data_IF_289401350765
#
_entry.id   IF_289401350765
#
_cell.length_a   1.000
_cell.length_b   1.000
_cell.length_c   1.000
_cell.angle_alpha   90.00
_cell.angle_beta   90.00
_cell.angle_gamma   90.00
#
_symmetry.space_group_name_H-M   'P 1'
#
loop_
_entity.id
_entity.type
_entity.pdbx_description
1 polymer ?
#
# COMPACT_ATOMS: atom_id res chain seq x y z
N UNK A 1 5.21 -13.84 11.39
CA UNK A 1 4.22 -12.34 10.77
C UNK A 1 3.97 -11.80 11.58
N UNK A 2 4.01 -10.03 10.48
CA UNK A 2 3.91 -9.02 11.96
C UNK A 2 2.41 -9.57 12.23
N UNK A 3 2.00 -9.14 13.68
CA UNK A 3 0.88 -8.72 14.27
C UNK A 3 -0.02 -7.90 13.48
N UNK A 4 -1.41 -8.28 13.73
CA UNK A 4 -2.80 -7.39 13.99
C UNK A 4 -2.40 -5.81 14.07
N UNK A 5 -2.65 -4.62 13.89
CA UNK A 5 -1.61 -3.23 13.72
C UNK A 5 -3.22 -2.46 13.70
N UNK A 6 -2.87 -1.40 14.25
CA UNK A 6 -3.85 0.03 14.15
C UNK A 6 -4.84 0.14 12.57
N UNK A 7 -5.77 0.64 12.61
CA UNK A 7 -6.56 1.09 11.10
C UNK A 7 -5.69 2.27 10.95
N UNK A 8 -5.68 1.66 9.29
CA UNK A 8 -4.92 3.52 8.34
C UNK A 8 -5.56 4.36 8.90
N UNK A 9 -4.65 5.84 8.79
CA UNK A 9 -5.39 6.87 8.78
C UNK A 9 -5.33 7.96 7.82
N UNK A 10 -6.64 8.23 7.14
CA UNK A 10 -6.45 8.65 6.04
C UNK A 10 -6.04 8.34 4.61
N UNK A 11 -5.70 8.85 3.89
CA UNK A 11 -5.61 8.25 2.37
C UNK A 11 -4.25 7.80 2.33
N UNK A 12 -3.51 6.97 3.11
CA UNK A 12 -2.25 6.18 3.10
C UNK A 12 -2.31 4.90 2.84
N UNK A 13 -3.07 4.21 2.03
CA UNK A 13 -3.26 2.98 2.21
C UNK A 13 -1.88 2.06 1.43
N UNK A 14 -1.42 2.69 0.68
CA UNK A 14 -0.32 2.12 -0.53
C UNK A 14 1.18 2.38 0.84
N UNK A 15 1.26 3.12 1.96
CA UNK A 15 2.12 3.09 2.82
C UNK A 15 1.96 2.24 3.64
N UNK A 16 0.49 2.25 4.02
CA UNK A 16 0.17 1.09 5.07
C UNK A 16 0.55 -0.29 4.67
N UNK A 17 0.45 -0.78 3.16
CA UNK A 17 0.49 -2.22 3.06
C UNK A 17 2.02 -2.06 2.46
N UNK A 18 2.99 -1.03 2.17
CA UNK A 18 4.16 -0.85 2.17
C UNK A 18 4.79 -0.88 3.60
N UNK A 19 4.62 -0.39 4.93
CA UNK A 19 4.94 -0.53 5.92
C UNK A 19 4.73 -1.81 6.48
N UNK A 20 3.98 -2.41 5.87
CA UNK A 20 3.54 -4.07 6.80
C UNK A 20 4.41 -5.16 5.92
N UNK A 21 4.93 -4.67 4.77
CA UNK A 21 5.74 -5.91 3.95
C UNK A 21 6.89 -5.57 4.02
N UNK A 22 7.88 -4.31 4.70
CA UNK A 22 8.92 -4.05 5.33
C UNK A 22 8.84 -4.37 6.35
N UNK A 23 8.00 -4.35 7.30
CA UNK A 23 7.80 -4.74 8.87
C UNK A 23 8.31 -6.48 8.32
N UNK A 24 7.23 -7.12 8.17
CA UNK A 24 7.17 -9.00 7.73
C UNK A 24 8.98 -9.13 7.22
N UNK A 25 9.44 -8.40 6.16
CA UNK A 25 11.24 -9.17 6.21
C UNK A 25 12.15 -8.46 7.12
N UNK A 26 12.13 -7.43 7.60
CA UNK A 26 12.44 -6.92 9.30
C UNK A 26 12.25 -7.68 9.98
N UNK A 27 11.32 -8.43 10.53
CA UNK A 27 10.77 -9.54 11.66
C UNK A 27 11.49 -10.52 11.17
N UNK A 28 11.04 -11.30 9.83
CA UNK A 28 11.85 -12.12 9.31
C UNK A 28 13.75 -12.44 9.13
N UNK A 29 13.92 -11.08 8.80
CA UNK A 29 15.60 -11.24 8.91
C UNK A 29 16.15 -11.31 10.32
N UNK A 30 15.48 -10.75 11.50
CA UNK A 30 15.54 -10.84 12.65
C UNK A 30 15.42 -12.06 12.97
N UNK A 31 14.59 -12.71 13.18
CA UNK A 31 14.37 -14.22 13.60
C UNK A 31 15.21 -15.48 12.74
N UNK A 32 16.00 -14.94 11.65
CA UNK A 32 16.67 -16.45 11.12
C UNK A 32 18.20 -15.49 11.17
N UNK A 33 18.15 -15.07 12.57
CA UNK A 33 20.24 -14.38 12.77
C UNK A 33 20.11 -13.75 11.85
N UNK A 34 20.34 -12.81 11.21
CA UNK A 34 20.27 -12.10 9.97
C UNK A 34 21.14 -10.91 10.90
N UNK A 35 22.56 -10.97 10.62
CA UNK A 35 23.13 -9.85 11.20
C UNK A 35 23.64 -9.04 10.32
N UNK A 36 22.39 -8.26 9.92
CA UNK A 36 23.12 -6.74 8.98
C UNK A 36 22.54 -5.72 9.56
N UNK A 37 23.10 -4.35 9.01
CA UNK A 37 22.70 -3.33 9.72
C UNK A 37 21.22 -2.59 9.22
N UNK A 38 20.09 -3.80 8.93
CA UNK A 38 19.20 -3.45 8.16
C UNK A 38 18.05 -2.25 9.30
N UNK A 39 17.87 -1.06 8.94
CA UNK A 39 17.24 -0.10 9.26
C UNK A 39 15.66 -0.98 9.98
N UNK A 40 15.04 -0.46 11.17
CA UNK A 40 13.74 -0.81 10.96
C UNK A 40 12.69 0.03 10.09
N UNK A 41 12.00 -0.65 9.38
CA UNK A 41 11.27 -0.15 8.57
C UNK A 41 10.34 1.29 9.39
N UNK A 42 10.17 2.36 8.42
CA UNK A 42 9.22 3.72 8.96
C UNK A 42 7.79 2.94 9.38
N UNK A 43 7.29 3.53 9.66
CA UNK A 43 5.90 3.42 10.02
C UNK A 43 4.91 4.39 9.67
N UNK A 44 3.78 3.20 8.99
CA UNK A 44 2.76 4.25 7.92
C UNK A 44 1.79 5.22 9.14
N UNK A 45 1.39 6.10 8.69
CA UNK A 45 0.06 6.91 9.73
C UNK A 45 -1.14 5.92 10.11
N UNK A 46 -1.61 5.88 11.56
CA UNK A 46 -2.48 5.07 11.27
C UNK A 46 -3.14 5.60 12.31
N UNK A 47 -4.05 5.02 13.11
CA UNK A 47 -5.26 6.02 14.35
C UNK A 47 -4.39 5.50 15.47
N UNK A 48 -3.58 6.05 15.64
CA UNK A 48 -2.53 6.22 17.01
C UNK A 48 -3.41 6.80 17.83
N UNK A 49 -4.09 6.24 18.92
CA UNK A 49 -4.94 6.64 19.89
C UNK A 49 -4.38 7.01 20.98
N UNK A 50 -2.89 7.15 21.00
CA UNK A 50 -1.35 7.89 21.39
C UNK A 50 -1.16 8.99 21.01
N UNK A 51 -1.23 9.62 20.02
CA UNK A 51 -0.90 10.57 19.09
C UNK A 51 -0.91 11.96 20.19
N UNK A 52 0.41 12.88 19.87
CA UNK A 52 -0.10 13.84 21.01
C UNK A 52 -1.10 14.99 20.41
N UNK A 53 -1.83 15.49 21.54
CA UNK A 53 -2.61 16.70 20.92
C UNK A 53 -2.71 17.89 20.32
N UNK A 54 -0.88 18.47 20.85
CA UNK A 54 -0.94 19.19 20.45
C UNK A 54 0.08 19.35 18.91
N UNK A 55 -0.06 20.75 18.92
CA UNK A 55 0.34 21.05 17.29
C UNK A 55 1.63 21.28 17.48
N UNK A 56 2.79 20.81 16.52
CA UNK A 56 3.79 20.85 16.32
C UNK A 56 4.02 22.62 15.64
N UNK A 57 4.99 22.73 16.96
CA UNK A 57 5.57 24.46 17.16
C UNK A 57 6.35 24.64 15.64
N UNK A 58 6.51 26.02 16.03
CA UNK A 58 7.08 26.74 14.42
C UNK A 58 8.30 25.56 14.29
N UNK A 59 9.52 25.53 15.65
CA UNK A 59 10.80 25.03 15.85
C UNK A 59 10.53 23.67 15.70
N UNK A 60 9.25 22.50 15.98
CA UNK A 60 9.51 21.03 15.26
C UNK A 60 9.35 21.02 14.10
N UNK A 61 8.60 21.98 13.76
CA UNK A 61 8.31 21.63 11.90
C UNK A 61 9.61 22.25 11.19
N UNK A 62 11.04 23.39 11.93
CA UNK A 62 11.78 23.69 11.23
C UNK A 62 12.95 22.26 11.81
N UNK A 63 12.54 21.85 12.61
CA UNK A 63 13.58 20.53 12.73
C UNK A 63 13.64 19.10 12.28
N UNK A 64 11.81 18.89 11.53
CA UNK A 64 11.64 17.96 11.26
C UNK A 64 12.35 18.44 9.30
N UNK A 65 12.44 19.67 8.66
CA UNK A 65 12.78 19.90 7.21
C UNK A 65 14.12 19.61 7.42
N UNK A 66 14.95 20.26 8.39
CA UNK A 66 16.42 19.69 8.28
C UNK A 66 16.65 18.06 8.64
N UNK A 67 16.00 17.70 9.56
CA UNK A 67 16.18 15.83 9.27
C UNK A 67 15.53 15.46 8.11
N UNK A 68 14.70 15.69 7.27
CA UNK A 68 14.92 15.57 6.07
C UNK A 68 15.77 15.69 4.93
N UNK A 69 16.35 17.13 5.14
CA UNK A 69 17.48 17.19 4.46
C UNK A 69 18.96 16.55 4.82
N UNK A 70 19.06 16.12 6.01
CA UNK A 70 19.85 15.00 6.27
C UNK A 70 19.66 13.69 5.88
N UNK A 71 18.78 13.06 5.21
CA UNK A 71 18.19 11.84 5.21
C UNK A 71 17.74 10.99 5.82
N UNK A 72 17.33 12.18 6.98
CA UNK A 72 16.14 11.14 8.26
C UNK A 72 15.02 11.71 7.91
N UNK A 73 14.04 10.59 8.29
CA UNK A 73 12.46 10.56 8.22
C UNK A 73 11.81 10.03 9.41
N UNK A 74 11.00 10.36 9.88
CA UNK A 74 9.99 9.98 10.93
C UNK A 74 8.75 9.04 10.32
N UNK A 75 8.03 8.81 9.13
CA UNK A 75 7.37 8.20 8.56
C UNK A 75 7.83 8.22 7.00
N UNK A 76 7.06 6.64 6.68
CA UNK A 76 6.99 6.84 5.20
C UNK A 76 6.47 7.61 4.52
N UNK A 77 5.27 8.54 5.05
CA UNK A 77 4.46 9.80 4.32
C UNK A 77 5.36 11.23 4.49
N UNK A 78 6.69 11.15 5.80
CA UNK A 78 7.25 12.54 5.81
C UNK A 78 8.54 12.09 4.25
N UNK A 79 9.11 10.61 4.03
CA UNK A 79 9.55 10.38 3.10
C UNK A 79 9.48 10.60 1.70
N UNK A 80 7.76 10.40 1.32
CA UNK A 80 7.05 10.77 0.19
C UNK A 80 6.58 11.86 -0.24
N UNK A 81 6.72 12.84 0.99
CA UNK A 81 6.35 13.99 0.96
C UNK A 81 7.34 14.85 0.35
N UNK A 82 8.48 14.82 1.28
CA UNK A 82 10.02 15.13 0.86
C UNK A 82 10.18 14.79 -0.66
N UNK A 83 10.41 14.07 -1.14
CA UNK A 83 10.64 13.01 -2.15
C UNK A 83 9.34 13.55 -3.16
N UNK A 84 8.98 14.43 -3.33
CA UNK A 84 7.77 14.95 -4.27
C UNK A 84 6.64 13.43 -5.09
N UNK A 85 6.97 12.19 -3.95
CA UNK A 85 6.46 10.84 -4.24
C UNK A 85 4.71 10.81 -4.12
N UNK A 86 4.10 12.00 -2.72
CA UNK A 86 3.09 12.04 -2.70
C UNK A 86 2.43 13.49 -2.21
N UNK A 87 1.62 14.44 -2.30
CA UNK A 87 1.97 16.04 -2.18
C UNK A 87 0.73 15.68 -0.50
N UNK A 88 0.58 14.86 -0.16
CA UNK A 88 -0.59 14.45 0.90
C UNK A 88 -0.44 13.70 1.86
N UNK A 89 0.11 12.40 1.34
CA UNK A 89 0.59 10.80 2.01
C UNK A 89 -0.01 10.02 1.53
N UNK A 90 -0.89 10.08 0.43
CA UNK A 90 -1.07 8.57 -0.01
C UNK A 90 -0.16 8.32 -1.06
N UNK A 91 0.53 7.39 -1.50
CA UNK A 91 1.22 6.73 -2.64
C UNK A 91 0.27 5.42 -3.40
N UNK A 92 -0.79 5.50 -4.36
CA UNK A 92 -1.73 4.55 -5.24
C UNK A 92 -0.72 4.44 -6.75
N UNK A 93 0.34 4.69 -6.71
CA UNK A 93 1.77 4.36 -7.98
C UNK A 93 2.52 3.29 -7.54
N UNK A 94 2.06 2.02 -8.14
CA UNK A 94 2.80 0.94 -8.13
C UNK A 94 4.20 1.49 -8.03
N UNK A 95 4.57 2.16 -8.82
CA UNK A 95 6.53 2.15 -8.72
C UNK A 95 7.01 3.23 -7.96
N UNK A 96 5.61 4.55 -7.25
CA UNK A 96 5.74 5.09 -5.97
C UNK A 96 6.16 4.23 -4.76
N UNK A 97 5.62 3.39 -4.85
CA UNK A 97 5.86 2.04 -3.50
C UNK A 97 7.28 1.62 -3.44
N UNK A 98 7.42 1.47 -4.83
CA UNK A 98 8.97 0.58 -5.03
C UNK A 98 10.00 1.59 -4.73
N UNK A 99 9.32 3.04 -5.00
CA UNK A 99 10.76 4.19 -4.74
C UNK A 99 10.81 4.37 -3.21
N UNK A 100 9.77 4.11 -2.64
CA UNK A 100 9.64 4.70 -1.44
C UNK A 100 10.25 3.49 -0.69
N UNK A 101 10.22 1.93 -1.02
CA UNK A 101 10.94 0.70 -0.36
C UNK A 101 12.17 0.77 -0.39
N UNK A 102 12.95 1.45 -1.54
CA UNK A 102 13.94 1.14 -1.81
C UNK A 102 15.20 2.88 -1.00
N UNK A 103 13.97 3.99 -1.33
CA UNK A 103 14.95 4.88 -0.22
C UNK A 103 16.16 5.44 -0.57
N UNK A 104 16.56 5.26 -1.80
CA UNK A 104 17.70 5.42 -2.18
C UNK A 104 18.00 6.80 -1.54
N UNK A 105 19.48 6.90 -0.96
CA UNK A 105 19.85 8.53 0.25
C UNK A 105 19.28 8.78 1.38
N UNK A 106 18.30 7.60 1.88
CA UNK A 106 17.90 7.65 3.35
C UNK A 106 17.71 6.56 4.27
N UNK A 107 17.11 6.21 5.52
CA UNK A 107 17.80 5.65 6.34
C UNK A 107 17.92 3.95 6.23
N UNK A 108 17.18 3.56 4.85
CA UNK A 108 17.15 2.36 4.45
C UNK A 108 18.08 2.04 3.36
N UNK A 109 18.66 2.96 2.50
CA UNK A 109 20.05 2.82 2.09
C UNK A 109 19.99 1.67 0.84
N UNK A 110 18.76 1.63 0.02
CA UNK A 110 18.53 0.31 -0.71
C UNK A 110 18.47 -0.95 -0.28
N UNK A 111 17.98 -1.26 1.25
CA UNK A 111 17.85 -2.35 1.72
C UNK A 111 16.51 -3.34 1.92
N UNK A 112 15.41 -2.67 1.23
CA UNK A 112 14.35 -3.04 1.02
C UNK A 112 14.40 -2.86 -1.54
N UNK A 113 13.73 -3.94 -1.94
CA UNK A 113 12.92 -3.97 -3.03
C UNK A 113 11.77 -4.21 -3.78
N UNK A 114 11.50 -4.00 -4.69
CA UNK A 114 10.22 -4.78 -5.04
C UNK A 114 10.20 -4.28 -6.56
N UNK A 115 9.08 -5.05 -7.28
CA UNK A 115 9.01 -5.25 -8.77
C UNK A 115 7.44 -4.82 -9.08
N UNK A 116 6.86 -4.26 -10.03
CA UNK A 116 5.60 -3.88 -9.96
C UNK A 116 5.30 -4.90 -11.36
N UNK A 117 4.20 -5.96 -11.18
CA UNK A 117 4.17 -6.29 -11.73
C UNK A 117 2.36 -6.35 -13.04
N UNK A 118 2.39 -6.43 -13.93
CA UNK A 118 1.25 -6.19 -14.93
C UNK A 118 0.19 -7.58 -14.98
N UNK A 119 -0.72 -7.54 -15.27
CA UNK A 119 -1.74 -8.86 -14.97
C UNK A 119 -2.42 -8.30 -16.40
N UNK A 120 -2.86 -9.81 -17.06
CA UNK A 120 -3.91 -9.93 -18.08
C UNK A 120 -4.83 -10.14 -17.67
N UNK A 121 -5.38 -10.89 -17.16
CA UNK A 121 -6.83 -11.21 -16.25
C UNK A 121 -6.61 -11.84 -14.97
N UNK A 122 -7.77 -12.42 -14.44
CA UNK A 122 -7.80 -12.60 -12.99
C UNK A 122 -7.11 -14.28 -12.99
N UNK A 123 -6.78 -14.83 -14.25
CA UNK A 123 -6.11 -16.11 -14.14
C UNK A 123 -4.90 -15.98 -13.93
N UNK A 124 -4.39 -15.03 -14.28
CA UNK A 124 -2.99 -14.84 -14.75
C UNK A 124 -2.97 -13.81 -13.26
N UNK A 125 -3.37 -13.29 -12.26
CA UNK A 125 -3.47 -12.97 -11.40
C UNK A 125 -3.52 -14.17 -9.93
N UNK A 126 -4.22 -14.67 -9.93
CA UNK A 126 -4.09 -16.10 -9.28
C UNK A 126 -2.96 -16.87 -9.23
N UNK A 127 -2.39 -17.25 -10.73
CA UNK A 127 -1.33 -17.99 -10.71
C UNK A 127 0.14 -16.78 -10.51
N UNK A 128 -0.09 -15.59 -10.82
CA UNK A 128 1.67 -14.90 -10.06
C UNK A 128 1.41 -14.59 -9.03
N UNK A 129 0.52 -14.68 -8.12
CA UNK A 129 0.57 -14.43 -6.78
C UNK A 129 0.80 -15.85 -5.94
N UNK A 130 0.12 -16.75 -6.84
CA UNK A 130 0.67 -18.27 -6.01
C UNK A 130 2.13 -18.41 -6.09
N UNK A 131 2.53 -18.23 -7.49
CA UNK A 131 3.91 -18.28 -7.22
C UNK A 131 4.97 -17.54 -6.52
N UNK A 132 4.56 -15.49 -6.36
CA UNK A 132 5.05 -15.15 -5.48
C UNK A 132 5.29 -15.62 -4.01
N UNK A 133 4.19 -16.23 -3.62
CA UNK A 133 4.04 -16.38 -2.11
C UNK A 133 4.20 -18.45 -2.18
N UNK A 134 4.24 -18.54 -3.12
CA UNK A 134 4.88 -20.20 -3.21
C UNK A 134 6.91 -19.58 -2.61
N UNK A 135 7.74 -19.04 -3.18
CA UNK A 135 8.73 -18.17 -2.75
C UNK A 135 8.64 -17.62 -1.65
N UNK A 136 7.84 -17.32 -0.60
CA UNK A 136 7.00 -16.54 0.47
C UNK A 136 7.43 -15.12 0.18
N UNK A 137 7.38 -14.81 -1.15
CA UNK A 137 7.44 -13.33 -1.48
C UNK A 137 5.64 -12.61 -1.25
N UNK A 138 5.62 -11.52 -0.60
CA UNK A 138 4.20 -11.09 0.10
C UNK A 138 4.07 -9.66 -1.47
N UNK A 139 2.89 -10.07 -1.81
CA UNK A 139 2.22 -9.42 -2.97
C UNK A 139 1.37 -8.41 -2.10
N UNK A 140 2.03 -6.73 -2.71
CA UNK A 140 0.86 -5.41 -2.80
C UNK A 140 -0.03 -5.39 -3.70
N UNK A 141 -1.24 -5.48 -3.45
CA UNK A 141 -2.47 -5.74 -4.60
C UNK A 141 -3.07 -4.68 -4.34
N UNK A 142 -3.41 -3.67 -5.84
CA UNK A 142 -4.64 -2.79 -5.71
C UNK A 142 -5.78 -3.78 -5.96
N UNK A 143 -6.48 -3.27 -5.34
CA UNK A 143 -8.43 -3.80 -5.49
C UNK A 143 -9.29 -2.44 -5.11
N UNK A 144 -10.74 -2.52 -5.44
CA UNK A 144 -11.54 -2.29 -5.04
C UNK A 144 -12.53 -2.39 -3.62
N UNK A 145 -12.48 -1.39 -3.18
CA UNK A 145 -12.40 -2.32 -1.72
C UNK A 145 -14.40 -2.04 -1.41
N UNK A 146 -14.73 -3.22 -1.11
CA UNK A 146 -16.46 -3.36 -0.91
C UNK A 146 -16.33 -2.55 0.92
N UNK A 147 -17.87 -2.66 1.22
CA UNK A 147 -18.06 -1.70 2.82
C UNK A 147 -17.59 -2.86 3.63
N UNK A 148 -17.58 -4.16 3.86
CA UNK A 148 -16.69 -5.30 4.54
C UNK A 148 -15.36 -5.02 4.98
N UNK A 149 -14.75 -4.42 3.79
CA UNK A 149 -12.79 -4.44 3.53
C UNK A 149 -12.88 -5.53 2.50
N UNK A 150 -13.10 -6.11 1.78
CA UNK A 150 -13.44 -7.35 1.22
C UNK A 150 -13.01 -6.73 -0.11
N UNK A 151 -12.65 -7.31 -1.36
CA UNK A 151 -12.78 -7.15 -2.88
C UNK A 151 -13.60 -6.96 -3.03
N UNK A 152 -14.26 -6.27 -4.34
CA UNK A 152 -15.83 -5.71 -4.52
C UNK A 152 -15.79 -5.90 -6.27
N UNK A 153 -16.35 -6.23 -7.29
CA UNK A 153 -16.65 -6.15 -8.33
C UNK A 153 -17.77 -4.82 -8.82
N UNK A 154 -17.59 -3.96 -8.14
CA UNK A 154 -18.89 -3.34 -8.49
C UNK A 154 -18.70 -1.97 -9.19
N UNK A 155 -17.65 -1.23 -8.61
CA UNK A 155 -17.74 0.35 -8.93
C UNK A 155 -16.51 0.94 -9.55
N UNK A 156 -15.35 -0.07 -9.04
CA UNK A 156 -14.31 0.62 -9.64
C UNK A 156 -13.45 1.97 -8.83
N UNK A 157 -14.81 2.46 -7.71
CA UNK A 157 -14.24 3.59 -7.80
C UNK A 157 -13.46 3.60 -6.31
N UNK A 158 -13.28 2.91 -5.44
CA UNK A 158 -13.05 2.60 -3.72
C UNK A 158 -11.16 1.59 -4.06
N UNK A 159 -10.77 2.68 -4.44
CA UNK A 159 -9.23 2.08 -4.74
C UNK A 159 -8.70 2.16 -3.58
N UNK A 160 -7.82 0.70 -3.13
CA UNK A 160 -7.51 0.49 -2.16
C UNK A 160 -5.94 -0.39 -2.67
N UNK A 161 -5.55 -0.60 -1.61
CA UNK A 161 -4.20 -1.36 -1.29
C UNK A 161 -4.78 -2.65 -0.10
N UNK A 162 -4.41 -4.24 -0.89
CA UNK A 162 -3.89 -5.03 0.58
C UNK A 162 -2.71 -5.28 0.52
N UNK A 163 -1.99 -6.18 1.56
CA UNK A 163 -1.03 -7.02 1.27
C UNK A 163 -1.52 -8.58 1.51
N UNK A 164 -1.24 -9.36 0.44
CA UNK A 164 -1.47 -10.97 0.49
C UNK A 164 -0.15 -11.38 1.09
N UNK A 165 -0.06 -12.07 1.68
CA UNK A 165 0.66 -12.76 2.57
C UNK A 165 0.84 -14.44 2.78
N UNK A 166 -0.32 -14.75 2.30
CA UNK A 166 -0.52 -16.10 2.15
C UNK A 166 -1.96 -16.87 1.10
N UNK A 167 -1.43 -18.01 0.86
CA UNK A 167 -2.90 -18.71 0.09
C UNK A 167 -2.96 -20.13 1.05
N UNK A 168 -4.31 -20.45 0.76
CA UNK A 168 -4.55 -21.65 1.52
C UNK A 168 -5.59 -22.32 0.38
N UNK A 169 -6.09 -23.70 0.24
CA UNK A 169 -7.45 -24.13 -0.44
C UNK A 169 -8.20 -24.74 0.45
N UNK A 170 -9.29 -24.46 0.17
CA UNK A 170 -10.78 -24.42 1.09
C UNK A 170 -11.71 -24.93 -0.41
N UNK A 171 -11.44 -25.47 -1.11
CA UNK A 171 -12.20 -25.75 -2.03
C UNK A 171 -12.12 -24.72 -3.61
N UNK A 172 -11.30 -23.27 -3.37
CA UNK A 172 -11.02 -22.72 -4.21
C UNK A 172 -9.71 -22.10 -3.33
N UNK A 173 -8.85 -21.27 -4.22
CA UNK A 173 -7.73 -20.29 -3.66
C UNK A 173 -8.02 -19.39 -2.97
N UNK A 174 -8.18 -19.33 -1.61
CA UNK A 174 -8.53 -18.58 -0.76
C UNK A 174 -7.35 -17.34 -0.78
N UNK A 175 -7.01 -16.42 -0.61
CA UNK A 175 -6.22 -15.33 -0.25
C UNK A 175 -6.01 -14.91 1.37
N UNK A 176 -5.07 -15.30 1.98
CA UNK A 176 -4.69 -14.72 3.30
C UNK A 176 -4.36 -13.32 3.09
N UNK A 177 -4.57 -12.14 3.44
CA UNK A 177 -4.46 -10.66 2.96
C UNK A 177 -4.94 -9.95 4.29
N UNK A 178 -3.99 -9.32 4.52
CA UNK A 178 -3.60 -7.61 5.53
C UNK A 178 -4.25 -6.46 5.18
N UNK A 179 -5.16 -6.11 5.55
CA UNK A 179 -6.02 -4.91 5.28
C UNK A 179 -6.73 -3.99 6.48
N UNK A 180 -6.43 -2.54 6.64
CA UNK A 180 -6.86 -2.09 7.84
C UNK A 180 -6.65 -2.76 9.28
N UNK A 181 -5.55 -2.62 9.31
CA UNK A 181 -4.98 -3.02 10.52
C UNK A 181 -5.42 -4.92 10.88
N UNK A 182 -5.96 -5.92 10.16
CA UNK A 182 -6.20 -7.23 10.57
C UNK A 182 -6.15 -7.78 9.15
N UNK A 183 -6.20 -9.32 9.50
CA UNK A 183 -5.94 -10.70 8.95
C UNK A 183 -7.24 -10.64 8.21
N UNK A 184 -7.64 -10.84 6.99
CA UNK A 184 -8.85 -11.11 6.12
C UNK A 184 -8.67 -12.52 5.18
N UNK A 185 -10.14 -13.09 4.70
CA UNK A 185 -9.88 -14.01 3.74
C UNK A 185 -10.69 -13.92 2.95
N UNK A 186 -10.83 -13.83 1.40
CA UNK A 186 -11.74 -14.13 -0.01
C UNK A 186 -10.96 -14.72 -0.17
N UNK A 187 -11.73 -15.56 -1.57
CA UNK A 187 -10.91 -15.70 -3.06
C UNK A 187 -10.03 -14.92 -3.39
N UNK A 188 -9.62 -15.87 -3.67
CA UNK A 188 -7.78 -15.20 -4.82
C UNK A 188 -8.18 -14.35 -5.86
N UNK A 189 -9.31 -15.10 -6.09
CA UNK A 189 -9.76 -14.52 -7.71
C UNK A 189 -10.51 -13.45 -7.45
N UNK A 190 -11.51 -13.65 -6.54
CA UNK A 190 -11.89 -11.73 -6.32
C UNK A 190 -10.79 -10.11 -6.25
N UNK A 191 -9.54 -10.53 -5.64
CA UNK A 191 -8.48 -10.11 -5.71
C UNK A 191 -8.61 -9.83 -7.50
N UNK A 192 -8.23 -10.39 -8.45
CA UNK A 192 -8.05 -10.34 -9.70
C UNK A 192 -9.31 -9.52 -10.37
N UNK A 193 -10.48 -10.31 -10.24
CA UNK A 193 -11.34 -9.64 -10.71
C UNK A 193 -11.52 -7.89 -10.08
N UNK A 194 -11.29 -7.66 -8.96
CA UNK A 194 -11.50 -6.18 -8.53
C UNK A 194 -10.45 -5.10 -9.09
N UNK A 195 -9.29 -5.92 -9.45
CA UNK A 195 -8.21 -5.32 -9.51
C UNK A 195 -8.11 -4.90 -11.50
N UNK A 196 -8.89 -5.75 -11.93
CA UNK A 196 -9.16 -5.60 -13.61
C UNK A 196 -10.27 -3.84 -13.66
N UNK A 197 -11.14 -4.21 -12.97
CA UNK A 197 -12.26 -3.06 -13.00
C UNK A 197 -11.66 -1.72 -12.32
N UNK A 198 -10.63 -1.55 -11.73
CA UNK A 198 -9.79 -0.27 -11.16
C UNK A 198 -9.76 0.95 -12.69
N UNK A 199 -11.01 1.55 -12.93
CA UNK A 199 -10.92 2.44 -13.76
C UNK A 199 -10.20 3.59 -13.84
N UNK A 200 -9.16 3.66 -14.82
CA UNK A 200 -7.52 4.65 -14.15
C UNK A 200 -8.22 5.77 -13.93
N UNK A 201 -6.97 6.70 -13.55
CA UNK A 201 -6.99 7.69 -12.98
C UNK A 201 -8.13 8.36 -12.69
N UNK A 202 -8.05 8.17 -11.33
CA UNK A 202 -9.13 8.45 -10.69
C UNK A 202 -9.17 9.68 -9.94
N UNK A 203 -9.71 11.07 -9.95
CA UNK A 203 -9.21 12.24 -9.92
C UNK A 203 -9.92 12.28 -8.36
N UNK A 204 -9.22 12.09 -7.12
CA UNK A 204 -10.22 12.41 -5.79
C UNK A 204 -9.42 14.06 -5.36
N UNK A 205 -10.06 14.79 -5.23
CA UNK A 205 -10.23 15.81 -4.32
C UNK A 205 -10.53 15.94 -2.77
N UNK A 206 -9.44 16.35 -1.86
CA UNK A 206 -9.65 16.67 -0.81
C UNK A 206 -8.92 17.93 -0.40
N UNK A 207 -9.93 18.46 0.68
CA UNK A 207 -9.40 19.26 1.68
C UNK A 207 -8.57 18.84 3.00
N UNK A 208 -7.75 19.51 3.42
CA UNK A 208 -7.70 19.48 4.97
C UNK A 208 -8.47 20.30 6.01
N UNK A 209 -8.82 19.37 6.69
CA UNK A 209 -10.18 19.54 7.57
C UNK A 209 -9.68 19.39 9.03
N UNK A 210 -10.52 19.81 9.70
CA UNK A 210 -10.14 19.72 11.23
C UNK A 210 -11.49 19.62 11.49
N UNK A 211 -12.23 18.02 12.09
CA UNK A 211 -13.58 17.87 12.90
C UNK A 211 -13.56 17.64 14.11
N UNK A 212 -14.32 18.13 14.89
CA UNK A 212 -14.64 18.20 16.11
C UNK A 212 -15.72 17.72 16.49
N UNK A 213 -15.73 16.64 17.65
CA UNK A 213 -16.89 16.42 18.63
C UNK A 213 -17.07 15.95 19.66
N UNK A 214 -17.09 16.46 20.59
CA UNK A 214 -16.92 16.54 22.48
C UNK A 214 -15.17 16.67 22.36
N UNK A 215 -14.97 15.71 23.09
CA UNK A 215 -13.19 16.25 23.54
C UNK A 215 -12.39 15.42 22.25
N UNK A 216 -13.43 14.79 21.32
CA UNK A 216 -12.52 14.06 20.15
C UNK A 216 -12.21 15.09 18.93
N UNK A 217 -10.73 15.41 18.36
CA UNK A 217 -10.66 16.19 17.21
C UNK A 217 -9.70 15.24 16.47
N UNK A 218 -10.49 15.32 15.03
CA UNK A 218 -10.33 14.53 14.04
C UNK A 218 -9.18 15.74 13.17
N UNK A 219 -8.07 15.39 12.80
CA UNK A 219 -7.24 16.35 11.39
C UNK A 219 -6.80 15.36 10.72
N UNK A 220 -7.39 15.80 9.31
CA UNK A 220 -6.96 14.95 8.31
C UNK A 220 -6.97 15.47 6.33
N UNK A 221 -6.95 14.92 5.65
CA UNK A 221 -7.19 15.64 4.33
C UNK A 221 -8.63 14.79 4.01
N UNK A 222 -9.78 14.95 3.58
CA UNK A 222 -11.12 14.62 3.81
C UNK A 222 -11.58 14.79 2.25
N UNK A 223 -12.34 13.86 1.60
CA UNK A 223 -12.71 14.10 0.68
C UNK A 223 -14.12 14.90 0.92
N UNK A 224 -15.26 15.43 -0.07
CA UNK A 224 -16.20 15.90 -0.25
C UNK A 224 -17.42 14.81 0.69
N UNK A 225 -17.60 13.87 0.19
CA UNK A 225 -18.06 12.71 0.91
C UNK A 225 -17.54 12.28 2.40
N UNK A 226 -16.54 12.35 2.63
CA UNK A 226 -15.87 12.00 4.11
C UNK A 226 -16.55 13.08 5.07
N UNK A 227 -16.72 14.67 4.56
CA UNK A 227 -16.73 15.13 5.16
C UNK A 227 -17.94 15.48 5.42
N UNK A 228 -18.83 15.41 4.65
CA UNK A 228 -20.52 14.88 4.86
C UNK A 228 -20.76 13.87 5.81
N UNK A 229 -19.82 12.44 5.56
CA UNK A 229 -20.33 11.68 6.70
C UNK A 229 -20.18 12.07 7.83
N UNK A 230 -18.76 12.45 8.46
CA UNK A 230 -17.99 13.41 9.79
C UNK A 230 -19.76 14.76 10.06
N UNK A 231 -20.10 15.03 9.50
CA UNK A 231 -21.39 16.10 9.71
C UNK A 231 -22.57 15.45 9.97
N UNK A 232 -22.62 14.24 9.12
CA UNK A 232 -23.89 13.26 10.05
C UNK A 232 -24.03 12.71 10.91
N UNK A 233 -22.45 12.53 11.28
CA UNK A 233 -21.85 12.00 12.74
C UNK A 233 -22.08 12.80 13.80
N UNK A 234 -22.33 13.98 13.45
CA UNK A 234 -22.68 15.36 14.46
C UNK A 234 -21.45 15.84 14.96
N UNK A 235 -20.38 15.54 13.64
CA UNK A 235 -18.48 16.66 14.18
C UNK A 235 -19.17 18.09 13.71
N UNK A 236 -18.55 19.01 14.32
CA UNK A 236 -18.24 20.53 13.73
C UNK A 236 -17.02 20.22 13.14
N UNK A 237 -17.58 20.34 11.36
CA UNK A 237 -16.01 20.25 10.70
C UNK A 237 -15.79 21.51 9.57
N UNK A 238 -14.63 21.94 9.98
CA UNK A 238 -13.76 23.08 9.66
C UNK A 238 -12.81 22.26 8.55
N UNK A 239 -13.32 22.85 7.56
CA UNK A 239 -12.34 22.40 5.80
C UNK A 239 -11.60 23.89 5.68
N UNK A 240 -10.02 23.78 4.72
CA UNK A 240 -9.32 24.63 4.63
C UNK A 240 -10.09 24.75 3.57
N UNK A 241 -9.83 25.94 2.78
CA UNK A 241 -10.06 26.55 1.14
C UNK A 241 -9.54 25.36 0.32
N UNK A 242 -8.41 25.95 0.54
CA UNK A 242 -7.16 24.94 -0.46
C UNK A 242 -7.56 23.76 -0.62
N UNK A 243 -8.21 23.16 -2.60
CA UNK A 243 -8.59 21.86 -2.53
C UNK A 243 -6.75 20.81 -3.21
N UNK A 244 -6.60 20.03 -2.88
CA UNK A 244 -5.61 19.12 -3.61
C UNK A 244 -5.99 17.56 -4.07
N UNK A 245 -5.69 18.14 -5.30
CA UNK A 245 -5.94 16.69 -6.18
C UNK A 245 -5.48 15.67 -6.14
N UNK A 246 -5.47 14.42 -6.04
CA UNK A 246 -4.91 13.60 -5.93
C UNK A 246 -5.15 12.34 -7.43
N UNK A 247 -4.35 11.83 -7.94
CA UNK A 247 -4.37 10.87 -9.19
C UNK A 247 -3.98 9.53 -7.99
N UNK A 248 -5.02 9.18 -8.34
CA UNK A 248 -5.19 7.54 -7.97
C UNK A 248 -5.27 6.27 -9.51
N UNK A 249 -4.57 5.73 -9.58
CA UNK A 249 -4.38 4.81 -10.68
C UNK A 249 -3.46 5.40 -11.83
N UNK A 250 -2.01 5.21 -12.20
CA UNK A 250 -1.55 4.82 -13.50
C UNK A 250 -1.63 3.58 -14.01
N UNK A 251 -2.36 3.12 -15.02
CA UNK A 251 -2.07 1.77 -15.58
C UNK A 251 -0.68 2.18 -16.06
N UNK A 252 0.40 1.02 -16.27
CA UNK A 252 1.32 1.59 -16.73
C UNK A 252 1.15 1.85 -18.26
N UNK A 253 2.26 2.80 -18.53
CA UNK A 253 1.99 3.45 -20.30
C UNK A 253 2.70 2.59 -20.85
N UNK A 254 3.18 1.78 -20.80
CA UNK A 254 3.65 0.65 -21.77
C UNK A 254 3.81 -0.73 -21.60
N UNK A 255 3.39 -1.67 -23.24
CA UNK A 255 3.83 -2.84 -23.52
C UNK A 255 5.48 -3.58 -22.99
N UNK A 256 6.36 -2.32 -22.85
CA UNK A 256 7.76 -3.00 -22.59
C UNK A 256 7.87 -2.72 -21.19
N UNK A 257 6.90 -2.45 -20.29
CA UNK A 257 7.12 -2.77 -18.55
C UNK A 257 6.44 -4.43 -18.36
N UNK A 258 6.27 -5.26 -19.61
CA UNK A 258 5.45 -6.77 -19.71
C UNK A 258 7.09 -7.02 -19.45
N UNK A 259 7.72 -6.80 -19.93
CA UNK A 259 9.20 -7.55 -20.28
C UNK A 259 9.75 -7.62 -18.78
N UNK A 260 9.62 -7.29 -18.03
CA UNK A 260 9.63 -7.53 -16.45
C UNK A 260 9.56 -8.98 -16.01
N UNK A 261 8.58 -9.81 -16.65
CA UNK A 261 8.66 -11.71 -16.00
C UNK A 261 9.84 -12.27 -16.69
N UNK A 262 10.53 -12.11 -17.47
CA UNK A 262 11.87 -12.42 -18.20
C UNK A 262 12.94 -12.10 -16.94
N UNK A 263 13.04 -10.58 -16.85
CA UNK A 263 14.17 -10.03 -15.72
C UNK A 263 13.35 -10.72 -14.29
N UNK A 264 12.31 -10.95 -13.88
CA UNK A 264 12.28 -11.61 -12.55
C UNK A 264 12.81 -13.07 -12.69
N UNK A 265 13.11 -13.60 -13.48
CA UNK A 265 13.18 -15.22 -14.12
C UNK A 265 14.70 -15.14 -13.35
N UNK A 266 15.73 -14.23 -14.10
CA UNK A 266 17.00 -13.97 -13.73
C UNK A 266 17.48 -13.98 -12.32
N UNK A 267 16.31 -13.02 -11.48
CA UNK A 267 17.24 -12.24 -9.98
C UNK A 267 16.36 -13.89 -9.23
N UNK A 268 15.58 -14.55 -9.68
CA UNK A 268 14.80 -15.61 -8.57
C UNK A 268 14.74 -16.81 -9.36
N UNK A 269 15.71 -17.74 -9.55
CA UNK A 269 16.30 -18.96 -10.07
C UNK A 269 14.64 -19.81 -9.64
N UNK A 270 14.41 -20.21 -8.40
CA UNK A 270 13.36 -20.47 -7.97
C UNK A 270 12.03 -20.10 -8.80
N UNK A 271 11.80 -18.84 -8.64
CA UNK A 271 10.56 -18.28 -9.22
C UNK A 271 10.19 -18.93 -10.75
N UNK A 272 11.56 -19.14 -11.52
CA UNK A 272 11.50 -19.85 -13.10
C UNK A 272 11.31 -21.13 -12.99
N UNK A 273 11.50 -21.92 -11.80
CA UNK A 273 11.03 -23.09 -11.77
C UNK A 273 9.77 -23.46 -11.40
N UNK A 274 9.05 -22.36 -10.11
CA UNK A 274 8.00 -22.49 -10.21
C UNK A 274 6.48 -21.98 -11.36
N UNK A 275 7.47 -20.98 -11.97
CA UNK A 275 6.29 -20.62 -13.57
C UNK A 275 6.85 -21.58 -14.50
N UNK A 276 7.63 -22.36 -14.17
CA UNK A 276 8.05 -23.53 -15.59
C UNK A 276 6.65 -25.04 -15.35
N UNK A 277 6.23 -24.55 -14.38
CA UNK A 277 5.19 -25.70 -14.06
C UNK A 277 4.20 -25.84 -14.74
N UNK A 278 4.13 -26.71 -16.08
CA UNK A 278 2.89 -27.12 -17.15
C UNK A 278 1.86 -26.54 -17.22
N UNK A 279 1.24 -26.14 -15.87
CA UNK A 279 0.01 -25.73 -15.89
C UNK A 279 0.13 -24.04 -16.58
N UNK A 280 0.82 -23.60 -16.28
CA UNK A 280 0.84 -22.05 -17.23
C UNK A 280 0.70 -21.68 -19.02
N UNK A 281 1.75 -23.18 -19.01
CA UNK A 281 1.57 -22.97 -21.00
C UNK A 281 -0.14 -22.87 -21.70
N UNK A 282 -0.72 -23.26 -20.89
CA UNK A 282 -2.08 -23.65 -21.30
C UNK A 282 -2.97 -22.59 -21.48
N UNK A 283 -2.55 -21.41 -21.32
CA UNK A 283 -3.09 -20.31 -21.51
C UNK A 283 -2.64 -18.98 -22.46
N UNK A 284 -1.55 -19.13 -22.75
CA UNK A 284 -1.00 -18.51 -24.22
C UNK A 284 -1.24 -18.54 -25.58
N UNK A 285 -1.47 -19.65 -25.53
CA UNK A 285 -2.55 -20.18 -26.41
C UNK A 285 -4.02 -20.36 -26.95
N UNK A 286 -4.95 -19.21 -26.58
CA UNK A 286 -5.94 -19.55 -28.01
C UNK A 286 -6.27 -17.70 -27.63
#
# INVERSE_FOLDING_TARGET
MPAAGPNQRGPTCGFYALAFVMLYWYERQMQYGGDFGLSKPLEARTHNAKAPESRANIFQQGAKYVSAKTGSFYSLRHYGKHNLLTAYGSVFNAENLVKVARGNGSQYGGQFDGHVLTLTDSGDFVDKVKALIGIECPAIVPFDVGNTGDPTSTTGERAHWATIVGTYDDGADEAIHYHWGKFRYCPLADFGDSNGQLSGNMFLSFRKCEATRDKLLVRDFMTDGTIKMYQEAGFLVKAKPERVTNYEFCKPKSIDDLKSLEKLKSFYPKLSEALADDKLKAHATK
#
